data_IF_833153437831
#
_entry.id   IF_833153437831
#
_cell.length_a   1.000
_cell.length_b   1.000
_cell.length_c   1.000
_cell.angle_alpha   90.00
_cell.angle_beta   90.00
_cell.angle_gamma   90.00
#
_symmetry.space_group_name_H-M   'P 1'
#
loop_
_entity.id
_entity.type
_entity.pdbx_description
1 polymer ?
#
# COMPACT_ATOMS: atom_id res chain seq x y z
N UNK A 1 25.35 22.73 -20.68
CA UNK A 1 24.19 21.69 -19.79
C UNK A 1 23.07 21.87 -19.58
N UNK A 2 22.55 23.09 -19.78
CA UNK A 2 21.46 23.73 -19.35
C UNK A 2 19.61 23.53 -19.44
N UNK A 3 19.65 22.83 -20.71
CA UNK A 3 18.34 23.08 -21.54
C UNK A 3 17.71 21.52 -21.12
N UNK A 4 18.14 20.39 -20.84
CA UNK A 4 17.52 19.15 -20.80
C UNK A 4 16.74 18.99 -19.01
N UNK A 5 16.83 20.33 -18.23
CA UNK A 5 16.42 19.99 -16.80
C UNK A 5 15.00 21.22 -16.87
N UNK A 6 13.79 20.86 -17.62
CA UNK A 6 13.14 22.24 -17.35
C UNK A 6 11.55 21.12 -18.71
N UNK A 7 12.10 20.38 -19.40
CA UNK A 7 11.14 19.90 -20.28
C UNK A 7 9.70 19.27 -19.85
N UNK A 8 8.83 19.33 -20.61
CA UNK A 8 7.37 19.04 -20.34
C UNK A 8 7.63 17.20 -20.14
N UNK A 9 6.48 16.43 -19.67
CA UNK A 9 6.48 15.56 -19.30
C UNK A 9 6.27 14.76 -20.79
N UNK A 10 6.70 13.90 -21.85
CA UNK A 10 6.45 13.22 -22.92
C UNK A 10 5.87 11.97 -22.80
N UNK A 11 5.40 11.39 -23.63
CA UNK A 11 4.84 10.27 -23.95
C UNK A 11 5.27 9.09 -23.02
N UNK A 12 6.42 9.06 -22.99
CA UNK A 12 7.38 8.17 -23.01
C UNK A 12 7.35 7.80 -20.91
N UNK A 13 7.82 9.18 -20.66
CA UNK A 13 7.54 9.44 -19.01
C UNK A 13 6.29 8.69 -18.28
N UNK A 14 4.79 9.62 -19.09
CA UNK A 14 3.55 9.16 -19.33
C UNK A 14 3.19 6.90 -18.85
N UNK A 15 3.86 6.86 -19.81
CA UNK A 15 3.97 5.51 -20.19
C UNK A 15 4.80 4.41 -19.13
N UNK A 16 5.95 4.85 -18.08
CA UNK A 16 6.86 4.39 -17.59
C UNK A 16 5.86 4.56 -16.38
N UNK A 17 5.70 5.65 -15.69
CA UNK A 17 4.73 6.24 -14.48
C UNK A 17 3.44 5.41 -15.06
N UNK A 18 2.59 5.50 -15.73
CA UNK A 18 1.74 4.16 -15.81
C UNK A 18 1.44 2.93 -15.42
N UNK A 19 2.76 2.23 -16.15
CA UNK A 19 2.99 1.19 -15.91
C UNK A 19 3.86 0.95 -14.47
N UNK A 20 4.59 1.44 -13.90
CA UNK A 20 5.22 1.55 -12.69
C UNK A 20 3.94 1.77 -11.43
N UNK A 21 2.81 2.39 -12.14
CA UNK A 21 1.76 2.95 -11.01
C UNK A 21 1.07 1.65 -10.84
N UNK A 22 0.74 0.75 -11.99
CA UNK A 22 -0.75 -0.61 -12.60
C UNK A 22 0.59 -1.48 -12.18
N UNK A 23 1.64 -1.57 -11.90
CA UNK A 23 2.75 -3.17 -10.84
C UNK A 23 2.47 -3.05 -10.06
N UNK A 24 2.20 -1.76 -9.36
CA UNK A 24 2.27 -1.55 -7.90
C UNK A 24 0.78 -1.44 -7.22
N UNK A 25 -0.07 -0.93 -8.18
CA UNK A 25 -1.47 -1.11 -7.72
C UNK A 25 -1.87 -2.40 -7.64
N UNK A 26 -1.41 -3.52 -8.42
CA UNK A 26 -1.52 -5.20 -8.66
C UNK A 26 -0.74 -5.52 -6.69
N UNK A 27 0.46 -5.45 -6.87
CA UNK A 27 1.05 -5.80 -5.77
C UNK A 27 0.43 -4.92 -4.00
N UNK A 28 -0.02 -3.87 -4.28
CA UNK A 28 -1.06 -3.33 -3.27
C UNK A 28 -2.29 -4.24 -2.84
N UNK A 29 -3.10 -4.54 -4.46
CA UNK A 29 -4.09 -5.49 -3.76
C UNK A 29 -4.02 -6.63 -2.80
N UNK A 30 -3.16 -7.44 -3.22
CA UNK A 30 -2.83 -8.20 -2.86
C UNK A 30 -2.17 -8.36 -0.88
N UNK A 31 -1.97 -7.48 -1.15
CA UNK A 31 -1.06 -7.09 0.42
C UNK A 31 -2.80 -6.76 1.39
N UNK A 32 -3.38 -5.86 0.69
CA UNK A 32 -4.61 -5.18 0.96
C UNK A 32 -5.78 -6.51 0.92
N UNK A 33 -5.71 -6.65 0.49
CA UNK A 33 -7.44 -7.81 -0.16
C UNK A 33 -7.81 -8.12 1.75
N UNK A 34 -6.76 -8.73 2.18
CA UNK A 34 -6.54 -9.27 3.75
C UNK A 34 -7.63 -8.46 4.64
N UNK A 35 -7.14 -7.03 4.96
CA UNK A 35 -7.47 -6.67 5.78
C UNK A 35 -9.00 -5.88 5.90
N UNK A 36 -9.68 -6.20 4.38
CA UNK A 36 -11.09 -5.54 3.79
C UNK A 36 -11.83 -7.07 4.37
N UNK A 37 -11.03 -8.23 4.38
CA UNK A 37 -11.10 -9.64 4.93
C UNK A 37 -11.27 -9.43 5.99
N UNK A 38 -10.69 -8.75 7.18
CA UNK A 38 -10.10 -8.47 8.23
C UNK A 38 -11.01 -9.71 9.53
N UNK A 39 -12.30 -9.10 9.15
CA UNK A 39 -13.42 -9.75 10.71
C UNK A 39 -13.71 -11.09 10.07
N UNK A 40 -13.99 -11.46 9.15
CA UNK A 40 -14.15 -12.83 8.45
C UNK A 40 -13.02 -13.24 8.63
N UNK A 41 -11.70 -12.98 8.12
CA UNK A 41 -10.54 -14.11 8.28
C UNK A 41 -10.48 -14.56 10.40
N UNK A 42 -10.69 -13.32 10.59
CA UNK A 42 -10.55 -13.27 12.39
C UNK A 42 -11.55 -14.65 12.86
N UNK A 43 -12.60 -14.49 11.95
CA UNK A 43 -13.77 -15.40 12.55
C UNK A 43 -13.35 -16.99 11.87
N UNK A 44 -12.47 -16.82 11.09
CA UNK A 44 -12.58 -18.30 10.27
C UNK A 44 -10.96 -18.98 10.75
N UNK A 45 -10.02 -18.13 11.33
CA UNK A 45 -8.75 -18.74 11.48
C UNK A 45 -8.44 -18.82 12.84
N UNK A 46 -9.00 -17.95 14.10
CA UNK A 46 -9.02 -18.01 15.30
C UNK A 46 -10.10 -18.34 16.36
N UNK A 47 -10.26 -19.21 17.33
CA UNK A 47 -10.79 -20.06 18.04
C UNK A 47 -12.00 -19.54 18.29
N UNK A 48 -13.34 -19.67 18.05
CA UNK A 48 -14.67 -19.02 18.37
C UNK A 48 -14.40 -18.35 20.10
N UNK A 49 -14.23 -18.96 20.78
CA UNK A 49 -13.98 -18.97 22.23
C UNK A 49 -12.77 -17.28 22.99
N UNK A 50 -12.20 -17.31 22.12
CA UNK A 50 -11.58 -15.88 22.78
C UNK A 50 -12.49 -14.65 22.56
N UNK A 51 -12.20 -13.82 23.53
CA UNK A 51 -12.97 -12.36 22.90
C UNK A 51 -12.28 -11.68 21.83
N UNK A 52 -13.19 -10.85 21.15
CA UNK A 52 -13.52 -10.57 19.79
C UNK A 52 -12.22 -9.72 19.75
N UNK A 53 -12.00 -8.23 20.83
CA UNK A 53 -10.97 -7.57 20.86
C UNK A 53 -9.33 -8.39 20.76
N UNK A 54 -9.47 -9.37 20.94
CA UNK A 54 -8.00 -10.45 21.25
C UNK A 54 -8.25 -10.96 19.64
N UNK A 55 -8.87 -11.29 19.16
CA UNK A 55 -9.35 -11.97 18.08
C UNK A 55 -8.63 -11.07 16.81
N UNK A 56 -9.33 -9.53 16.96
CA UNK A 56 -9.08 -8.33 15.64
C UNK A 56 -7.53 -8.19 16.30
N UNK A 57 -6.72 -8.00 17.48
CA UNK A 57 -5.75 -7.95 18.16
C UNK A 57 -4.69 -9.13 17.45
N UNK A 58 -4.80 -10.24 17.27
CA UNK A 58 -3.73 -11.18 16.60
C UNK A 58 -4.38 -11.21 14.91
N UNK A 59 -5.45 -10.79 14.19
CA UNK A 59 -5.27 -10.50 13.12
C UNK A 59 -4.61 -9.64 12.28
N UNK A 60 -5.00 -8.37 13.22
CA UNK A 60 -4.12 -7.21 12.94
C UNK A 60 -2.65 -7.56 12.98
N UNK A 61 -2.82 -8.22 14.42
CA UNK A 61 -1.01 -8.80 14.63
C UNK A 61 -0.67 -9.53 13.29
N UNK A 62 -1.08 -10.35 12.84
CA UNK A 62 -0.41 -10.96 11.37
C UNK A 62 -0.83 -9.90 10.48
N UNK A 63 -1.41 -9.02 10.18
CA UNK A 63 -1.06 -7.84 8.90
C UNK A 63 0.44 -7.10 9.49
N UNK A 64 0.31 -6.66 10.77
CA UNK A 64 1.64 -6.03 11.38
C UNK A 64 2.77 -6.73 11.23
N UNK A 65 2.90 -8.55 11.64
CA UNK A 65 3.89 -9.20 10.80
C UNK A 65 4.38 -9.04 9.67
N UNK A 66 3.35 -9.02 8.41
CA UNK A 66 3.84 -8.73 7.35
C UNK A 66 4.86 -7.32 7.12
N UNK A 67 4.12 -6.32 7.82
CA UNK A 67 5.24 -5.20 7.59
C UNK A 67 6.09 -5.54 8.46
N UNK A 68 6.36 -6.01 8.93
CA UNK A 68 7.85 -6.09 10.11
C UNK A 68 8.69 -6.75 9.37
N UNK A 69 8.38 -7.34 8.27
CA UNK A 69 8.93 -8.47 7.70
C UNK A 69 9.36 -7.52 6.22
N UNK A 70 8.77 -6.24 6.06
CA UNK A 70 9.58 -5.57 4.95
C UNK A 70 10.98 -5.67 5.21
N UNK A 71 11.33 -5.03 6.31
CA UNK A 71 12.86 -4.49 6.37
C UNK A 71 13.64 -5.63 6.17
N UNK A 72 13.46 -6.58 6.44
CA UNK A 72 14.29 -7.70 6.64
C UNK A 72 14.47 -8.44 4.83
N UNK A 73 13.24 -8.43 4.24
CA UNK A 73 12.99 -8.77 3.36
C UNK A 73 14.01 -7.84 2.06
N UNK A 74 13.68 -6.49 2.07
CA UNK A 74 14.46 -5.82 1.70
C UNK A 74 16.01 -5.72 2.00
N UNK A 75 16.51 -6.35 3.24
CA UNK A 75 18.20 -6.53 3.11
C UNK A 75 18.35 -7.76 2.15
N UNK A 76 17.80 -8.88 2.59
CA UNK A 76 17.77 -10.34 2.22
C UNK A 76 17.74 -10.54 0.25
N UNK A 77 16.51 -9.53 -0.29
CA UNK A 77 16.30 -9.04 -1.08
C UNK A 77 17.11 -8.71 -1.80
N UNK A 78 18.01 -7.13 -1.16
CA UNK A 78 19.05 -6.86 -2.03
C UNK A 78 20.73 -7.45 -2.27
N UNK A 79 21.03 -7.91 -0.93
CA UNK A 79 22.19 -9.01 -0.58
C UNK A 79 21.87 -10.43 -1.57
N UNK A 80 21.00 -10.96 -2.02
CA UNK A 80 20.84 -11.88 -2.98
C UNK A 80 20.70 -11.21 -4.38
N UNK A 81 20.50 -10.69 -4.36
CA UNK A 81 19.95 -9.45 -5.67
C UNK A 81 21.86 -9.02 -6.55
N UNK A 82 22.66 -8.74 -5.61
CA UNK A 82 23.42 -8.83 -5.85
C UNK A 82 24.62 -10.16 -6.50
N UNK A 83 24.58 -11.10 -5.44
CA UNK A 83 24.79 -12.17 -5.57
C UNK A 83 24.27 -13.28 -6.94
N UNK A 84 22.91 -13.44 -6.98
CA UNK A 84 22.25 -14.16 -8.25
C UNK A 84 21.64 -13.33 -9.49
N UNK A 85 21.84 -12.08 -9.33
CA UNK A 85 21.73 -11.35 -10.23
C UNK A 85 20.24 -10.56 -10.37
N UNK A 86 20.08 -9.16 -10.16
CA UNK A 86 18.46 -8.43 -9.64
C UNK A 86 17.21 -9.15 -10.57
N UNK A 87 17.78 -9.41 -11.99
CA UNK A 87 16.84 -9.92 -12.90
C UNK A 87 15.89 -11.12 -12.04
N UNK A 88 16.61 -12.19 -11.38
CA UNK A 88 16.29 -12.88 -10.69
C UNK A 88 15.02 -12.73 -9.52
N UNK A 89 16.12 -12.21 -8.78
CA UNK A 89 15.32 -11.60 -7.36
C UNK A 89 14.32 -10.96 -7.56
N UNK A 90 14.21 -10.19 -8.49
CA UNK A 90 12.93 -9.58 -8.59
C UNK A 90 11.87 -9.98 -8.83
N UNK A 91 11.78 -11.23 -10.08
CA UNK A 91 11.23 -12.16 -10.37
C UNK A 91 10.64 -13.38 -9.18
N UNK A 92 11.62 -13.44 -8.44
CA UNK A 92 11.30 -14.20 -7.17
C UNK A 92 11.00 -13.04 -6.10
N UNK A 93 10.64 -11.95 -5.91
CA UNK A 93 9.85 -11.22 -5.07
C UNK A 93 8.18 -11.34 -5.49
N UNK A 94 7.94 -11.07 -7.08
CA UNK A 94 6.70 -11.32 -7.24
C UNK A 94 6.35 -12.68 -6.95
N UNK A 95 6.76 -13.54 -7.28
CA UNK A 95 6.60 -14.84 -6.88
C UNK A 95 6.44 -15.12 -5.37
N UNK A 96 6.86 -14.81 -4.44
CA UNK A 96 6.80 -14.65 -3.29
C UNK A 96 6.03 -13.82 -2.54
N UNK A 97 4.61 -12.81 -3.65
CA UNK A 97 3.88 -11.86 -3.37
C UNK A 97 2.69 -12.63 -3.54
N UNK A 98 2.62 -13.58 -5.24
CA UNK A 98 1.25 -14.23 -5.40
C UNK A 98 1.44 -15.34 -5.32
N UNK A 99 2.13 -16.35 -5.20
CA UNK A 99 1.85 -17.54 -4.36
C UNK A 99 1.32 -17.88 -2.99
N UNK A 100 2.26 -16.88 -2.07
CA UNK A 100 1.08 -16.65 -1.06
C UNK A 100 0.09 -16.17 -0.09
N UNK A 101 -0.40 -15.73 -1.83
CA UNK A 101 -2.30 -14.92 -1.55
C UNK A 101 -2.76 -16.21 -2.73
N UNK A 102 -2.22 -16.92 -3.54
CA UNK A 102 -3.31 -18.26 -4.04
C UNK A 102 -3.06 -19.13 -2.68
N UNK A 103 -1.78 -19.23 -1.50
CA UNK A 103 -1.95 -19.82 -0.71
C UNK A 103 -3.05 -20.01 0.10
N UNK A 104 -2.94 -18.64 0.84
CA UNK A 104 -3.87 -17.64 1.77
C UNK A 104 -5.49 -18.57 1.41
N UNK A 105 -5.74 -18.17 0.14
CA UNK A 105 -7.11 -18.81 -0.57
C UNK A 105 -7.61 -20.40 -0.76
N UNK A 106 -6.74 -20.85 -0.35
CA UNK A 106 -6.39 -22.40 -0.10
C UNK A 106 -6.56 -22.92 1.52
N UNK A 107 -5.98 -22.26 2.44
CA UNK A 107 -5.79 -22.32 3.36
C UNK A 107 -7.23 -23.42 4.31
N UNK A 108 -6.90 -24.30 5.31
CA UNK A 108 -8.01 -24.67 5.67
C UNK A 108 -8.21 -23.75 6.99
N UNK A 109 -9.47 -24.00 7.57
CA UNK A 109 -9.94 -22.62 8.63
C UNK A 109 -9.71 -23.37 9.84
N UNK A 110 -9.86 -22.53 11.07
CA UNK A 110 -9.33 -23.02 13.01
C UNK A 110 -10.61 -24.71 12.67
N UNK A 111 -11.47 -24.34 12.52
CA UNK A 111 -12.17 -25.61 12.68
C UNK A 111 -11.12 -27.16 11.78
N UNK A 112 -10.94 -27.10 10.67
CA UNK A 112 -10.18 -28.16 10.12
C UNK A 112 -9.35 -28.30 11.06
N UNK A 113 -8.20 -27.83 10.93
CA UNK A 113 -6.58 -28.15 11.26
C UNK A 113 -6.04 -27.11 12.70
N UNK A 114 -7.16 -26.67 13.68
CA UNK A 114 -6.23 -25.80 14.89
C UNK A 114 -5.89 -24.47 14.24
N UNK A 115 -5.24 -24.55 15.30
CA UNK A 115 -3.53 -23.54 15.73
C UNK A 115 -3.05 -23.50 14.34
N UNK A 116 -2.37 -25.06 13.58
CA UNK A 116 -2.08 -24.49 12.60
C UNK A 116 -2.51 -23.78 11.62
N UNK A 117 -3.94 -23.20 11.66
CA UNK A 117 -4.60 -22.33 10.47
C UNK A 117 -3.61 -21.15 10.85
N UNK A 118 -4.32 -20.03 11.52
CA UNK A 118 -3.35 -19.12 11.76
C UNK A 118 -1.97 -18.77 11.65
N UNK A 119 -1.05 -19.79 12.27
CA UNK A 119 0.22 -19.97 11.91
C UNK A 119 0.53 -19.91 10.63
N UNK A 120 0.11 -20.63 9.73
CA UNK A 120 0.22 -20.93 8.20
C UNK A 120 -0.04 -19.44 7.37
N UNK A 121 -1.16 -18.98 7.93
CA UNK A 121 -1.45 -17.84 7.66
C UNK A 121 -0.19 -16.29 7.68
N UNK A 122 -0.06 -16.61 9.31
CA UNK A 122 1.37 -15.53 9.28
C UNK A 122 2.24 -15.67 8.60
N UNK A 123 2.34 -17.16 8.50
CA UNK A 123 3.80 -17.65 7.10
C UNK A 123 3.69 -16.63 5.94
N UNK A 124 2.47 -17.32 5.48
CA UNK A 124 1.77 -16.50 4.32
C UNK A 124 2.42 -14.93 4.48
N UNK A 125 1.87 -14.23 5.26
CA UNK A 125 1.73 -12.98 5.12
C UNK A 125 3.61 -12.57 5.75
N UNK A 126 4.13 -13.18 6.25
CA UNK A 126 5.44 -12.41 6.30
C UNK A 126 6.16 -12.80 5.17
N UNK A 127 5.93 -14.04 4.11
CA UNK A 127 6.99 -14.38 2.85
C UNK A 127 6.27 -12.91 2.02
N UNK A 128 5.16 -12.53 2.11
CA UNK A 128 4.23 -11.41 1.32
C UNK A 128 4.69 -9.90 1.25
N UNK A 129 5.31 -10.03 2.89
CA UNK A 129 5.83 -8.71 3.72
C UNK A 129 7.23 -8.42 3.00
N UNK A 130 7.96 -9.50 3.01
CA UNK A 130 9.25 -9.98 2.77
C UNK A 130 9.77 -9.48 1.27
N UNK A 131 8.78 -9.67 0.24
CA UNK A 131 8.46 -9.37 -1.19
C UNK A 131 8.87 -7.71 -0.93
N UNK A 132 7.59 -7.06 -0.73
CA UNK A 132 7.17 -6.02 -0.77
C UNK A 132 8.42 -4.93 -0.94
N UNK A 133 9.29 -4.89 0.59
CA UNK A 133 10.24 -4.21 1.14
C UNK A 133 11.09 -3.18 0.48
N UNK A 134 11.62 -3.75 -0.48
CA UNK A 134 12.89 -2.95 -1.49
C UNK A 134 12.42 -1.97 -2.50
N UNK A 135 10.69 -2.34 -2.90
CA UNK A 135 10.34 -2.25 -4.47
C UNK A 135 9.69 -0.93 -4.60
N UNK A 136 8.74 -0.80 -3.41
CA UNK A 136 8.32 0.44 -3.25
C UNK A 136 8.96 1.75 -3.22
N UNK A 137 10.18 2.15 -2.27
CA UNK A 137 11.14 3.16 -1.76
C UNK A 137 11.35 3.14 -3.46
N UNK A 138 12.21 2.46 -3.74
CA UNK A 138 13.17 2.21 -5.27
C UNK A 138 12.14 2.83 -6.23
N UNK A 139 11.14 2.80 -6.36
CA UNK A 139 9.77 3.10 -7.57
C UNK A 139 10.40 4.80 -7.26
N UNK A 140 9.76 5.36 -6.06
CA UNK A 140 10.04 6.92 -6.08
C UNK A 140 10.82 7.53 -6.06
N UNK A 141 12.22 6.79 -5.67
CA UNK A 141 13.70 7.38 -5.86
C UNK A 141 13.86 7.64 -7.28
N UNK A 142 13.42 6.73 -8.17
CA UNK A 142 13.66 6.35 -9.28
C UNK A 142 12.52 7.37 -10.25
N UNK A 143 11.54 7.57 -9.84
CA UNK A 143 10.54 8.74 -10.59
C UNK A 143 11.37 9.75 -10.21
N UNK A 144 11.95 10.28 -8.86
CA UNK A 144 12.04 11.34 -8.75
C UNK A 144 13.72 11.96 -9.52
N UNK A 145 14.45 10.88 -9.94
CA UNK A 145 15.82 11.06 -10.64
C UNK A 145 15.23 11.33 -11.85
N UNK A 146 14.36 10.75 -12.31
CA UNK A 146 13.89 10.88 -13.93
C UNK A 146 12.78 11.63 -14.44
N UNK A 147 12.03 12.81 -13.32
CA UNK A 147 11.45 13.77 -13.81
C UNK A 147 12.55 15.21 -13.36
N UNK A 148 11.82 16.14 -14.47
CA UNK A 148 12.34 17.56 -14.18
C UNK A 148 12.44 18.05 -12.71
N UNK A 149 13.37 18.65 -12.38
CA UNK A 149 13.15 19.11 -10.62
C UNK A 149 11.37 19.98 -10.16
N UNK A 150 11.40 20.35 -11.36
CA UNK A 150 9.97 21.20 -10.85
C UNK A 150 8.59 20.57 -11.08
N UNK A 151 8.64 19.37 -11.10
CA UNK A 151 8.00 18.48 -11.49
C UNK A 151 7.86 16.80 -10.69
N UNK A 152 8.88 17.01 -9.72
CA UNK A 152 8.76 15.78 -8.37
C UNK A 152 7.97 15.23 -7.54
N UNK A 153 7.04 16.72 -7.61
CA UNK A 153 5.91 16.37 -6.46
C UNK A 153 4.89 15.90 -7.27
N UNK A 154 4.59 16.36 -8.69
CA UNK A 154 3.16 15.88 -8.77
C UNK A 154 4.05 14.43 -9.54
N UNK A 155 4.71 14.02 -10.06
CA UNK A 155 5.47 12.57 -10.29
C UNK A 155 5.32 11.83 -9.18
N UNK A 156 5.37 12.12 -8.07
CA UNK A 156 5.19 11.36 -6.69
C UNK A 156 3.73 11.53 -6.46
N UNK A 157 3.44 12.23 -6.63
CA UNK A 157 1.86 12.17 -6.52
C UNK A 157 1.19 10.97 -6.98
N UNK A 158 1.53 11.13 -8.83
CA UNK A 158 0.88 10.37 -9.33
C UNK A 158 1.08 8.70 -9.26
N UNK A 159 2.46 8.40 -8.97
CA UNK A 159 2.99 7.11 -8.36
C UNK A 159 2.36 6.80 -7.06
N UNK A 160 2.09 7.25 -6.59
CA UNK A 160 1.11 7.56 -4.98
C UNK A 160 -0.23 7.04 -4.56
N UNK A 161 -0.94 7.94 -5.94
CA UNK A 161 -2.02 7.65 -6.33
C UNK A 161 -2.54 6.70 -7.35
N UNK A 162 -1.56 6.00 -7.20
CA UNK A 162 -1.39 4.45 -8.35
C UNK A 162 -1.13 3.67 -7.87
N UNK A 163 -0.28 3.57 -7.00
CA UNK A 163 -0.54 2.69 -5.07
C UNK A 163 -1.51 2.66 -4.54
N UNK A 164 -2.79 3.56 -4.22
CA UNK A 164 -3.61 3.88 -3.67
C UNK A 164 -4.91 3.55 -5.06
N UNK A 165 -4.38 2.59 -6.00
CA UNK A 165 -5.38 2.19 -6.82
C UNK A 165 -5.63 0.83 -6.35
N UNK A 166 -4.46 -0.03 -6.27
CA UNK A 166 -4.82 -0.79 -5.12
C UNK A 166 -5.24 -1.52 -4.49
N UNK A 167 -5.68 -0.03 -3.58
CA UNK A 167 -6.34 -0.15 -2.18
C UNK A 167 -8.02 -0.13 -3.02
N UNK A 168 -7.72 0.00 -4.12
CA UNK A 168 -9.46 0.74 -3.95
C UNK A 168 -10.03 -0.56 -5.28
N UNK A 169 -9.11 -1.34 -5.87
CA UNK A 169 -9.44 -2.77 -6.14
C UNK A 169 -9.45 -3.23 -5.37
N UNK A 170 -8.94 -3.73 -4.45
CA UNK A 170 -9.03 -3.71 -3.14
C UNK A 170 -10.25 -3.92 -2.66
N UNK A 171 -10.76 -2.76 -2.63
CA UNK A 171 -11.96 -2.57 -1.60
C UNK A 171 -13.23 -2.45 -2.36
N UNK A 172 -13.13 -2.48 -3.97
CA UNK A 172 -13.88 -2.75 -4.26
C UNK A 172 -14.50 -4.46 -4.90
N UNK A 173 -13.53 -5.14 -5.08
CA UNK A 173 -13.68 -6.45 -5.15
C UNK A 173 -14.08 -7.08 -3.51
N UNK A 174 -13.75 -6.27 -2.54
CA UNK A 174 -14.58 -6.63 -1.00
C UNK A 174 -16.31 -6.04 -0.86
N UNK A 175 -16.59 -5.01 -1.83
CA UNK A 175 -17.77 -4.38 -1.77
C UNK A 175 -18.56 -5.76 -2.86
N UNK A 176 -18.17 -6.33 -3.62
CA UNK A 176 -18.85 -6.66 -4.73
C UNK A 176 -19.12 -7.96 -4.29
N UNK A 177 -18.28 -9.04 -3.45
CA UNK A 177 -18.28 -10.14 -2.90
C UNK A 177 -19.32 -9.76 -1.44
N UNK A 178 -18.95 -9.03 -0.94
CA UNK A 178 -19.83 -8.34 0.18
C UNK A 178 -21.52 -8.54 -0.12
N UNK A 179 -21.60 -7.64 -1.58
CA UNK A 179 -22.91 -7.41 -1.54
C UNK A 179 -23.92 -8.21 -2.59
N UNK A 180 -22.82 -9.40 -3.24
CA UNK A 180 -23.18 -10.58 -3.90
C UNK A 180 -23.58 -11.82 -2.92
N UNK A 181 -23.04 -11.59 -2.09
CA UNK A 181 -23.06 -12.92 -1.09
C UNK A 181 -23.49 -12.13 0.23
N UNK A 182 -24.23 -13.20 0.70
CA UNK A 182 -24.30 -13.06 2.51
C UNK A 182 -23.47 -13.20 3.22
N UNK A 183 -23.15 -12.91 4.66
CA UNK A 183 -22.72 -12.84 5.28
C UNK A 183 -21.96 -14.00 5.98
N UNK A 184 -23.03 -15.04 5.83
CA UNK A 184 -22.94 -16.74 5.90
C UNK A 184 -21.71 -17.36 4.98
N UNK A 185 -22.65 -16.86 3.25
CA UNK A 185 -22.02 -17.54 2.05
C UNK A 185 -20.46 -16.76 2.08
N UNK A 186 -20.09 -15.96 2.33
CA UNK A 186 -18.60 -14.98 2.80
C UNK A 186 -18.21 -15.74 3.41
N UNK A 187 -18.31 -15.97 4.77
CA UNK A 187 -17.73 -17.71 5.89
C UNK A 187 -17.29 -18.69 5.01
N UNK A 188 -18.56 -19.00 4.56
CA UNK A 188 -18.26 -20.27 3.90
C UNK A 188 -17.32 -20.59 3.24
N UNK A 189 -17.41 -19.97 2.11
CA UNK A 189 -16.55 -20.08 0.78
C UNK A 189 -15.87 -18.72 -0.07
N UNK A 190 -17.14 -17.75 0.20
CA UNK A 190 -16.55 -16.27 -0.69
C UNK A 190 -15.56 -15.66 -0.64
N UNK A 191 -15.13 -15.43 0.33
CA UNK A 191 -13.89 -15.35 1.06
C UNK A 191 -12.72 -15.65 0.49
N UNK A 192 -12.45 -16.85 0.11
CA UNK A 192 -11.74 -17.47 -1.00
C UNK A 192 -11.10 -16.87 -2.19
N UNK A 193 -12.22 -16.12 -2.65
CA UNK A 193 -12.55 -15.29 -4.09
C UNK A 193 -11.78 -14.55 -4.43
N UNK A 194 -11.30 -13.63 -3.65
CA UNK A 194 -10.78 -12.01 -3.61
C UNK A 194 -9.20 -12.54 -3.74
N UNK A 195 -8.42 -13.34 -3.00
CA UNK A 195 -7.24 -14.51 -2.73
C UNK A 195 -6.79 -14.71 -3.81
N UNK A 196 -8.06 -15.86 -4.90
CA UNK A 196 -7.95 -16.30 -5.71
C UNK A 196 -7.66 -15.16 -7.12
N UNK A 197 -8.25 -14.04 -6.73
CA UNK A 197 -8.14 -12.90 -7.69
C UNK A 197 -6.91 -12.34 -7.72
N UNK A 198 -6.37 -12.00 -6.38
CA UNK A 198 -5.44 -11.64 -6.23
C UNK A 198 -3.92 -12.26 -6.71
N UNK A 199 -4.12 -13.56 -6.70
CA UNK A 199 -3.00 -14.31 -6.91
C UNK A 199 -2.78 -14.10 -8.82
N UNK A 200 -4.17 -13.97 -9.47
CA UNK A 200 -3.93 -14.16 -10.61
C UNK A 200 -3.30 -12.23 -11.20
N UNK A 201 -4.06 -11.67 -10.84
CA UNK A 201 -3.27 -10.30 -10.46
C UNK A 201 -1.58 -10.08 -10.48
N UNK A 202 -1.29 -10.49 -9.40
CA UNK A 202 0.05 -10.68 -9.05
C UNK A 202 0.80 -11.43 -10.18
N UNK A 203 0.05 -12.60 -10.98
CA UNK A 203 0.98 -13.25 -12.02
C UNK A 203 0.83 -12.33 -13.18
N UNK A 204 -0.04 -11.19 -13.41
CA UNK A 204 -0.70 -10.49 -14.16
C UNK A 204 0.69 -9.62 -14.09
N UNK A 205 0.86 -8.82 -12.39
CA UNK A 205 2.19 -8.17 -13.02
C UNK A 205 3.49 -8.46 -13.11
N UNK A 206 3.54 -9.94 -12.88
CA UNK A 206 4.98 -10.64 -13.18
C UNK A 206 4.79 -10.43 -15.07
N UNK A 207 3.68 -10.70 -15.46
CA UNK A 207 3.73 -10.62 -16.79
C UNK A 207 4.00 -8.95 -17.29
N UNK A 208 3.38 -8.27 -17.04
CA UNK A 208 3.36 -6.47 -17.77
C UNK A 208 4.96 -6.24 -17.08
N UNK A 209 5.43 -6.80 -15.66
CA UNK A 209 7.12 -6.65 -15.33
C UNK A 209 7.80 -7.13 -16.48
N UNK A 210 7.80 -7.60 -16.84
CA UNK A 210 9.22 -8.62 -17.84
C UNK A 210 9.22 -7.42 -18.78
N UNK A 211 8.13 -6.71 -19.39
CA UNK A 211 8.11 -5.81 -20.53
C UNK A 211 8.90 -4.32 -19.95
N UNK A 212 8.71 -3.93 -18.70
CA UNK A 212 9.40 -3.50 -17.97
C UNK A 212 10.98 -3.22 -18.10
N UNK A 213 11.37 -4.20 -17.88
CA UNK A 213 12.41 -4.56 -17.69
C UNK A 213 13.72 -4.60 -18.66
N UNK A 214 12.67 -4.14 -19.96
CA UNK A 214 13.34 -3.81 -21.30
C UNK A 214 13.78 -2.25 -21.25
N UNK A 215 13.18 -1.42 -20.49
CA UNK A 215 13.18 0.32 -20.83
C UNK A 215 14.80 0.35 -20.41
N UNK A 216 15.51 1.20 -21.26
CA UNK A 216 16.89 1.61 -20.97
C UNK A 216 17.22 2.31 -19.48
N UNK A 217 15.64 2.62 -18.79
CA UNK A 217 15.60 3.72 -17.55
C UNK A 217 15.69 2.36 -16.48
N UNK A 218 15.27 1.15 -15.91
CA UNK A 218 15.56 0.26 -15.58
C UNK A 218 17.40 -0.46 -15.49
N UNK A 219 18.01 -0.48 -16.60
CA UNK A 219 19.43 -0.81 -16.72
C UNK A 219 20.76 0.71 -15.87
N UNK A 220 19.73 1.73 -16.49
CA UNK A 220 20.58 2.89 -15.45
C UNK A 220 20.28 2.99 -14.00
N UNK A 221 19.36 2.22 -13.55
CA UNK A 221 18.90 2.22 -12.42
C UNK A 221 20.04 0.84 -11.64
N UNK A 222 20.16 -0.21 -12.43
CA UNK A 222 21.38 -1.26 -11.91
C UNK A 222 22.42 -0.48 -12.12
N UNK A 223 22.88 -0.15 -13.09
CA UNK A 223 24.64 0.40 -13.55
C UNK A 223 25.04 1.48 -12.65
N UNK A 224 23.99 2.37 -11.94
CA UNK A 224 24.52 3.63 -11.56
C UNK A 224 24.74 2.56 -10.00
N UNK A 225 23.67 1.83 -9.49
CA UNK A 225 23.13 1.30 -8.13
C UNK A 225 24.68 0.10 -7.85
N UNK A 226 25.37 -0.35 -9.29
CA UNK A 226 26.68 -0.90 -9.02
C UNK A 226 27.93 -0.29 -8.67
N UNK A 227 28.06 1.36 -9.03
CA UNK A 227 28.82 2.13 -8.94
C UNK A 227 28.92 2.45 -7.35
N UNK A 228 28.08 2.53 -6.54
CA UNK A 228 27.92 2.42 -5.48
C UNK A 228 28.34 1.54 -4.23
N UNK A 229 30.11 1.42 -4.67
CA UNK A 229 30.19 0.74 -3.15
C UNK A 229 29.62 0.94 -2.30
N UNK A 230 29.52 0.18 -1.42
CA UNK A 230 28.95 0.35 -0.07
C UNK A 230 28.41 1.94 0.24
N UNK A 231 27.11 2.13 0.02
CA UNK A 231 26.30 2.95 0.97
C UNK A 231 26.60 2.47 2.61
N UNK A 232 27.23 3.23 3.08
CA UNK A 232 27.36 2.15 4.76
C UNK A 232 26.36 3.43 5.16
N UNK A 233 25.58 2.41 5.78
CA UNK A 233 24.53 2.67 6.98
C UNK A 233 24.82 3.01 7.46
N UNK A 234 25.58 3.07 8.16
CA UNK A 234 26.69 3.31 9.39
C UNK A 234 27.02 4.87 9.65
N UNK A 235 27.49 5.15 8.17
CA UNK A 235 27.78 6.52 8.17
C UNK A 235 26.45 7.23 7.66
N UNK A 236 25.42 7.00 7.40
CA UNK A 236 24.17 7.44 7.17
C UNK A 236 23.52 7.99 8.34
N UNK A 237 23.84 7.12 9.08
CA UNK A 237 22.64 6.90 10.40
C UNK A 237 23.77 7.98 11.30
N UNK A 238 25.12 7.99 11.26
CA UNK A 238 26.02 8.72 12.31
C UNK A 238 25.62 10.00 11.86
N UNK A 239 25.96 10.41 10.64
CA UNK A 239 25.92 11.55 10.03
C UNK A 239 24.72 12.59 9.45
N UNK A 240 23.74 11.48 9.40
CA UNK A 240 22.53 12.20 8.94
C UNK A 240 21.38 12.10 9.87
N UNK A 241 21.59 12.33 11.52
CA UNK A 241 20.51 11.99 12.17
C UNK A 241 19.20 12.65 11.90
N UNK A 242 19.38 13.82 11.95
CA UNK A 242 18.02 14.89 11.48
C UNK A 242 17.27 15.12 10.35
N UNK A 243 17.97 13.97 9.35
CA UNK A 243 17.44 13.87 7.77
C UNK A 243 16.47 12.82 8.50
N UNK A 244 17.01 11.63 9.15
CA UNK A 244 16.63 10.00 9.32
C UNK A 244 15.03 10.70 10.35
N UNK A 245 15.09 11.22 11.33
CA UNK A 245 14.12 11.61 11.78
C UNK A 245 12.87 12.06 11.33
N UNK A 246 13.34 12.95 10.47
CA UNK A 246 12.03 13.85 9.75
C UNK A 246 11.82 12.85 8.47
N UNK A 247 12.43 11.53 8.09
CA UNK A 247 11.83 10.65 6.78
C UNK A 247 10.78 9.86 8.10
N UNK A 248 11.36 9.41 8.85
CA UNK A 248 10.95 8.40 9.63
C UNK A 248 9.79 9.16 10.26
N UNK A 249 9.23 10.41 10.65
CA UNK A 249 7.92 11.47 11.48
C UNK A 249 6.93 11.28 9.65
N UNK A 250 7.66 11.74 8.12
CA UNK A 250 6.89 11.69 7.28
C UNK A 250 6.34 10.15 7.15
N UNK A 251 7.19 9.52 6.95
CA UNK A 251 7.07 7.87 6.82
C UNK A 251 5.83 7.07 8.13
N UNK A 252 5.82 7.81 8.97
CA UNK A 252 4.81 7.71 10.32
C UNK A 252 3.43 7.92 9.61
N UNK A 253 3.65 9.56 9.23
CA UNK A 253 2.38 10.18 8.27
C UNK A 253 1.62 9.35 7.42
N UNK A 254 2.47 9.32 6.55
CA UNK A 254 2.46 7.91 5.10
C UNK A 254 1.35 6.98 5.77
N UNK A 255 2.05 6.24 6.78
CA UNK A 255 1.51 4.57 7.15
C UNK A 255 0.08 4.80 8.49
N UNK A 256 0.15 6.53 8.84
CA UNK A 256 -1.07 6.60 9.79
C UNK A 256 -2.11 6.83 9.26
N UNK A 257 -2.18 8.08 7.81
CA UNK A 257 -3.17 8.24 7.41
C UNK A 257 -3.15 6.77 5.97
N UNK A 258 -2.65 6.11 5.70
CA UNK A 258 -3.13 4.59 4.82
C UNK A 258 -3.69 3.75 5.63
N UNK A 259 -3.09 3.47 6.93
CA UNK A 259 -3.01 2.49 7.65
C UNK A 259 -4.32 3.00 8.48
N UNK A 260 -4.52 3.57 9.38
CA UNK A 260 -5.26 4.17 9.97
C UNK A 260 -6.68 4.66 9.76
N UNK A 261 -6.50 5.82 8.77
CA UNK A 261 -7.73 6.44 8.70
C UNK A 261 -8.09 5.67 7.05
N UNK A 262 -7.81 4.92 6.36
CA UNK A 262 -8.21 4.14 5.10
C UNK A 262 -8.04 2.50 4.96
N UNK A 263 -7.43 1.87 5.78
CA UNK A 263 -7.49 0.22 6.27
C UNK A 263 -8.35 0.62 7.15
N UNK A 264 -7.97 0.70 8.60
CA UNK A 264 -9.10 0.57 9.64
C UNK A 264 -9.90 0.49 9.99
N UNK A 265 -10.49 2.35 9.56
CA UNK A 265 -11.50 2.80 9.75
C UNK A 265 -12.65 1.80 9.23
N UNK A 266 -12.99 1.40 7.88
CA UNK A 266 -14.14 0.29 7.74
C UNK A 266 -14.77 -0.58 8.81
N UNK A 267 -12.90 -1.40 9.51
CA UNK A 267 -13.37 -2.58 10.04
C UNK A 267 -13.72 -1.48 11.60
N UNK A 268 -13.06 -0.59 12.08
CA UNK A 268 -13.80 0.38 12.95
C UNK A 268 -15.46 0.51 12.91
N UNK A 269 -15.64 0.59 12.11
CA UNK A 269 -17.36 1.02 11.57
C UNK A 269 -18.09 -0.26 11.57
N UNK A 270 -17.69 -0.92 11.51
CA UNK A 270 -18.64 -2.65 11.51
C UNK A 270 -18.14 -2.83 12.93
N UNK A 271 -16.87 -2.75 13.74
CA UNK A 271 -16.89 -3.19 15.13
C UNK A 271 -17.63 -2.95 16.05
N UNK A 272 -17.07 -1.66 16.23
CA UNK A 272 -17.79 -0.19 17.00
C UNK A 272 -19.01 -0.03 16.67
N UNK A 273 -19.22 0.70 15.73
CA UNK A 273 -20.63 1.23 14.79
C UNK A 273 -21.81 0.51 14.42
N UNK A 274 -21.51 -0.80 14.54
CA UNK A 274 -22.36 -2.03 13.93
C UNK A 274 -22.78 -1.58 12.17
N UNK A 275 -22.13 -0.80 11.80
CA UNK A 275 -22.44 -0.43 10.51
C UNK A 275 -22.02 -1.72 9.49
N UNK A 276 -22.98 -1.77 8.30
CA UNK A 276 -23.24 -2.66 7.52
C UNK A 276 -22.18 -2.95 6.74
N UNK A 277 -21.28 -4.09 6.61
CA UNK A 277 -19.70 -4.31 5.44
C UNK A 277 -20.26 -3.38 4.38
N UNK A 278 -21.59 -3.36 3.73
CA UNK A 278 -21.40 -3.45 2.30
C UNK A 278 -21.40 -2.13 2.43
N UNK A 279 -21.91 -1.28 2.81
CA UNK A 279 -22.19 0.42 3.13
C UNK A 279 -20.69 0.45 3.47
N UNK A 280 -20.14 0.08 4.76
CA UNK A 280 -18.62 1.01 5.26
C UNK A 280 -17.46 0.78 4.02
N UNK A 281 -17.85 -0.39 3.33
CA UNK A 281 -16.67 -0.69 1.91
C UNK A 281 -17.14 0.27 0.87
N UNK A 282 -18.19 0.62 0.80
CA UNK A 282 -18.83 1.96 -0.17
C UNK A 282 -18.07 3.16 -0.02
N UNK A 283 -18.94 3.27 1.59
CA UNK A 283 -17.87 4.75 1.69
C UNK A 283 -16.18 5.18 1.95
N UNK A 284 -15.74 3.71 1.58
CA UNK A 284 -14.27 3.51 1.41
C UNK A 284 -13.29 3.66 0.17
N UNK A 285 -14.25 2.96 -0.64
CA UNK A 285 -13.92 2.81 -2.01
C UNK A 285 -13.71 4.76 -2.86
N UNK A 286 -15.15 5.58 -2.36
CA UNK A 286 -15.12 6.92 -2.52
C UNK A 286 -13.88 7.51 -1.92
N UNK A 287 -13.57 6.91 -0.56
CA UNK A 287 -12.48 7.86 0.41
C UNK A 287 -11.48 7.70 -0.34
N UNK A 288 -11.04 6.37 -0.99
CA UNK A 288 -9.94 5.77 -1.98
C UNK A 288 -9.67 7.01 -3.32
N UNK A 289 -10.90 6.94 -3.61
CA UNK A 289 -10.54 7.94 -5.31
C UNK A 289 -10.55 9.39 -4.85
N UNK A 290 -11.12 9.79 -3.65
CA UNK A 290 -10.81 11.36 -2.96
C UNK A 290 -9.04 11.60 -2.33
N UNK A 291 -8.80 9.94 -2.12
CA UNK A 291 -7.46 9.96 -1.43
C UNK A 291 -6.38 10.14 -2.86
N UNK A 292 -6.72 9.60 -4.03
CA UNK A 292 -6.42 9.69 -4.89
C UNK A 292 -5.92 10.76 -5.61
N UNK A 293 -6.91 11.81 -6.21
CA UNK A 293 -6.92 13.17 -6.20
C UNK A 293 -6.47 14.01 -5.29
N UNK A 294 -6.63 14.04 -3.94
CA UNK A 294 -5.11 14.42 -2.79
C UNK A 294 -4.28 14.26 -3.13
N UNK A 295 -3.45 13.19 -3.55
CA UNK A 295 -1.83 12.71 -3.75
C UNK A 295 -1.47 13.38 -4.89
N UNK A 296 -2.17 13.31 -6.00
CA UNK A 296 -1.89 14.27 -7.40
C UNK A 296 -1.89 15.73 -6.73
N UNK A 297 -3.16 16.42 -6.39
CA UNK A 297 -3.10 17.63 -6.29
C UNK A 297 -2.54 18.32 -4.93
N UNK A 298 -1.98 17.75 -4.27
CA UNK A 298 -0.86 18.07 -3.29
C UNK A 298 0.49 17.79 -3.81
N UNK A 299 0.78 16.71 -4.56
CA UNK A 299 1.88 16.48 -5.08
C UNK A 299 1.96 18.14 -6.36
N UNK A 300 1.09 18.37 -7.14
CA UNK A 300 1.14 19.74 -7.81
C UNK A 300 1.32 21.03 -6.73
N UNK A 301 0.57 21.03 -5.85
CA UNK A 301 1.20 21.62 -5.08
C UNK A 301 2.33 22.32 -4.12
N UNK A 302 2.86 20.93 -3.94
CA UNK A 302 4.44 20.85 -3.77
C UNK A 302 5.49 21.85 -5.08
N UNK A 303 5.22 21.39 -5.64
CA UNK A 303 5.93 21.80 -6.72
C UNK A 303 6.04 23.47 -6.85
N UNK A 304 4.40 23.63 -6.56
CA UNK A 304 4.35 24.99 -6.85
C UNK A 304 4.32 25.94 -5.66
N UNK A 305 4.23 25.87 -4.34
CA UNK A 305 4.37 26.34 -2.90
C UNK A 305 5.40 25.90 -2.39
N UNK A 306 6.36 24.26 -2.64
CA UNK A 306 7.42 23.84 -1.53
C UNK A 306 6.96 22.76 -0.80
N UNK A 307 7.51 21.32 -0.64
CA UNK A 307 6.80 20.86 0.39
C UNK A 307 6.23 21.53 1.93
N UNK A 308 7.17 22.09 1.88
CA UNK A 308 7.07 22.55 3.73
C UNK A 308 5.81 23.29 4.25
N UNK A 309 5.61 24.14 3.15
CA UNK A 309 4.16 25.11 3.41
C UNK A 309 3.23 23.50 3.09
N UNK A 310 2.96 23.08 2.36
CA UNK A 310 2.04 22.33 2.01
C UNK A 310 1.60 21.21 3.00
N UNK A 311 3.18 20.76 3.17
CA UNK A 311 2.41 19.79 4.22
C UNK A 311 1.99 19.97 5.96
N UNK A 312 2.33 21.40 6.11
CA UNK A 312 1.94 21.91 7.92
C UNK A 312 0.31 22.33 7.29
N UNK A 313 0.48 22.52 5.78
CA UNK A 313 -1.66 23.15 5.82
C UNK A 313 -2.10 21.79 5.45
N UNK A 314 -1.55 20.49 4.92
CA UNK A 314 -2.21 19.30 5.25
C UNK A 314 -1.98 18.31 6.00
N UNK A 315 -1.23 18.96 7.25
CA UNK A 315 -1.24 18.01 8.28
C UNK A 315 -2.55 18.54 9.18
N UNK A 316 -2.48 19.69 8.98
CA UNK A 316 -3.87 20.41 9.92
C UNK A 316 -5.29 20.38 9.39
N UNK A 317 -5.06 19.83 7.89
CA UNK A 317 -6.48 19.82 7.18
C UNK A 317 -6.79 18.06 7.48
N UNK A 318 -5.88 17.43 7.55
CA UNK A 318 -5.66 15.80 7.87
C UNK A 318 -5.85 15.89 9.22
N UNK A 319 -5.71 16.28 10.09
CA UNK A 319 -5.98 16.14 11.33
C UNK A 319 -7.43 16.81 11.81
N UNK A 320 -7.97 17.75 11.35
CA UNK A 320 -9.49 18.29 11.59
C UNK A 320 -10.44 17.89 10.96
N UNK A 321 -10.27 17.51 9.73
CA UNK A 321 -11.55 16.39 8.83
C UNK A 321 -11.25 15.04 9.71
N UNK A 322 -10.15 14.33 10.01
CA UNK A 322 -10.19 13.03 10.62
C UNK A 322 -10.98 13.23 12.09
N UNK A 323 -10.85 14.05 13.22
CA UNK A 323 -11.41 14.77 13.98
C UNK A 323 -12.52 14.53 13.85
N UNK A 324 -13.13 15.52 12.94
CA UNK A 324 -14.78 15.94 12.71
C UNK A 324 -15.08 14.75 12.07
N UNK A 325 -14.86 13.82 11.39
CA UNK A 325 -15.32 12.54 10.58
C UNK A 325 -16.10 11.48 12.02
N UNK A 326 -14.23 11.53 12.48
CA UNK A 326 -14.54 10.09 13.85
C UNK A 326 -15.76 10.74 14.92
N UNK A 327 -15.72 12.00 15.54
CA UNK A 327 -16.56 12.32 16.21
C UNK A 327 -18.59 12.56 15.13
N UNK A 328 -18.31 12.63 14.21
CA UNK A 328 -19.70 12.33 13.37
C UNK A 328 -19.75 11.23 12.55
N UNK A 329 -19.93 9.88 12.42
CA UNK A 329 -19.70 9.12 12.01
C UNK A 329 -21.32 8.73 12.58
N UNK A 330 -21.89 8.55 11.48
CA UNK A 330 -23.42 8.07 11.34
C UNK A 330 -23.75 7.21 10.21
N UNK A 331 -25.05 6.67 10.55
CA UNK A 331 -25.72 5.94 9.99
C UNK A 331 -26.19 6.43 8.38
N UNK A 332 -26.36 7.78 8.30
CA UNK A 332 -27.00 8.08 7.10
C UNK A 332 -25.63 8.24 6.39
N UNK A 333 -25.90 7.47 4.98
CA UNK A 333 -25.03 7.00 3.80
C UNK A 333 -24.35 8.45 3.31
N UNK A 334 -25.40 9.58 3.08
CA UNK A 334 -24.68 10.62 2.21
C UNK A 334 -23.99 11.30 3.28
N UNK A 335 -24.10 11.62 4.86
CA UNK A 335 -23.40 12.29 5.64
C UNK A 335 -22.08 11.31 5.49
N UNK A 336 -21.87 10.26 5.79
CA UNK A 336 -21.10 9.11 5.83
C UNK A 336 -20.51 9.46 4.42
N UNK A 337 -20.83 8.96 3.56
CA UNK A 337 -19.91 9.30 2.18
C UNK A 337 -19.05 10.70 2.16
N UNK A 338 -20.00 12.02 2.40
CA UNK A 338 -18.82 13.12 2.50
C UNK A 338 -17.87 13.38 3.13
N UNK A 339 -18.16 12.94 4.33
CA UNK A 339 -17.07 13.43 5.17
C UNK A 339 -15.95 12.68 5.50
N UNK A 340 -16.51 10.98 4.76
CA UNK A 340 -15.20 10.55 4.84
C UNK A 340 -14.11 10.72 3.88
N UNK A 341 -15.18 10.76 1.94
CA UNK A 341 -14.57 11.23 1.01
C UNK A 341 -13.60 12.79 0.97
N UNK A 342 -14.25 13.58 1.75
CA UNK A 342 -13.54 14.55 2.47
C UNK A 342 -12.19 14.45 3.38
N UNK A 343 -12.15 13.04 3.97
CA UNK A 343 -11.07 12.91 5.17
C UNK A 343 -9.90 12.19 4.44
N UNK A 344 -10.17 11.35 3.14
CA UNK A 344 -9.53 10.59 1.93
C UNK A 344 -8.69 11.54 1.56
N UNK A 345 -9.45 12.79 0.66
CA UNK A 345 -9.29 13.89 0.35
C UNK A 345 -7.94 14.53 0.93
N UNK A 346 -8.00 14.58 1.99
CA UNK A 346 -6.65 15.19 2.89
C UNK A 346 -5.49 14.21 3.24
N UNK A 347 -5.71 12.90 3.61
CA UNK A 347 -5.06 11.94 3.92
C UNK A 347 -4.21 11.98 2.31
N UNK A 348 -4.78 12.48 1.10
CA UNK A 348 -3.45 12.86 -0.19
C UNK A 348 -2.28 13.47 0.62
N UNK A 349 -2.20 14.09 1.91
CA UNK A 349 -0.91 15.01 2.06
C UNK A 349 0.10 13.97 2.45
N UNK A 350 0.23 13.02 1.89
CA UNK A 350 0.93 11.87 2.01
C UNK A 350 1.92 11.68 0.70
N UNK A 351 1.31 12.05 -0.69
CA UNK A 351 1.95 12.63 -1.62
C UNK A 351 3.21 13.51 -1.47
N UNK A 352 2.92 14.02 -0.64
CA UNK A 352 4.15 15.20 -0.61
C UNK A 352 5.16 14.61 0.80
N UNK A 353 5.28 13.16 0.98
CA UNK A 353 5.67 12.80 2.05
C UNK A 353 6.85 12.45 1.49
N UNK A 354 7.18 12.26 0.04
CA UNK A 354 8.23 11.37 -0.51
C UNK A 354 9.09 12.74 -1.02
N UNK A 355 8.79 14.46 -0.64
CA UNK A 355 9.45 15.36 -1.45
C UNK A 355 10.45 16.24 -0.94
N UNK A 356 11.04 16.00 0.87
CA UNK A 356 11.85 16.00 1.44
C UNK A 356 13.18 15.62 1.53
N UNK A 357 13.74 16.28 0.32
CA UNK A 357 15.15 15.73 0.15
C UNK A 357 16.13 17.35 -0.36
#
# INVERSE_FOLDING_TARGET
MSQHHNRPLNKQDYKTLSLAALGGALEFYDFIIFVFFAVALGELFFPADIPEWLRQLQTFGIFAAGYLARPLGGIVMAHFGDLIGRKKMFSLSILMMAVPTLAIGMLPTYDAVGIAAPILLLLMRIMQGAAIGGEVPGAWVFVAEHVPHKRVGFACGILTAGLSLGILFGSLVATIITTIYSRQEVLDWAWRLPFFLGGIFGLCAMYLRRWLHETPVFKEMQERKALAEELPLKTVILNHKRAISISMLLTWLLSAGIVVVILMTPTYMQTVFNLEQSLTLKANSLAIISLAIGCVSVGYLCDKWGAGIVLIIGCILLATTTWFFYHNISHEPLKLFGAYSLTGLTVGVIGATLLSW
#
